data_IF_486243348994
#
_entry.id   IF_486243348994
#
_cell.length_a   1.000
_cell.length_b   1.000
_cell.length_c   1.000
_cell.angle_alpha   90.00
_cell.angle_beta   90.00
_cell.angle_gamma   90.00
#
_symmetry.space_group_name_H-M   'P 1'
#
loop_
_entity.id
_entity.type
_entity.pdbx_description
1 polymer ?
#
# COMPACT_ATOMS: atom_id res chain seq x y z
N UNK A 1 -14.76 0.47 -29.97
CA UNK A 1 -13.81 0.69 -29.07
C UNK A 1 -14.10 -0.36 -27.39
N UNK A 2 -13.44 -1.07 -27.70
CA UNK A 2 -13.55 -1.76 -26.08
C UNK A 2 -13.49 -0.50 -25.10
N UNK A 3 -14.14 -0.56 -24.19
CA UNK A 3 -13.95 0.65 -23.14
C UNK A 3 -13.01 -0.18 -22.12
N UNK A 4 -11.33 0.23 -22.05
CA UNK A 4 -10.63 -0.39 -21.08
C UNK A 4 -11.36 0.36 -19.73
N UNK A 5 -12.13 -1.08 -19.22
CA UNK A 5 -12.61 -0.94 -17.65
C UNK A 5 -11.50 -0.71 -16.81
N UNK A 6 -11.60 0.36 -16.07
CA UNK A 6 -10.74 0.88 -15.08
C UNK A 6 -11.44 -0.03 -13.77
N UNK A 7 -10.33 -1.03 -13.25
CA UNK A 7 -10.09 -1.70 -12.88
C UNK A 7 -10.87 -0.96 -11.04
N UNK A 8 -12.41 -0.70 -10.85
CA UNK A 8 -12.53 -0.03 -10.17
C UNK A 8 -12.94 -1.38 -8.69
N UNK A 9 -11.47 -0.76 -8.06
CA UNK A 9 -11.51 -1.50 -6.91
C UNK A 9 -12.13 -0.78 -5.30
N UNK A 10 -11.80 -1.88 -4.11
CA UNK A 10 -12.82 -1.21 -2.90
C UNK A 10 -11.66 -0.09 -2.23
N UNK A 11 -12.54 0.85 -1.37
CA UNK A 11 -11.57 1.92 -1.00
C UNK A 11 -9.83 1.95 -0.62
N UNK A 12 -9.48 0.30 -0.11
CA UNK A 12 -8.42 0.39 0.35
C UNK A 12 -8.48 -1.13 -0.51
N UNK A 13 -6.79 -0.75 -0.98
CA UNK A 13 -5.94 -1.72 -1.65
C UNK A 13 -4.53 -1.97 -1.11
N UNK A 14 -4.35 -3.19 -0.56
CA UNK A 14 -2.75 -3.50 -0.23
C UNK A 14 -2.55 -4.18 -1.37
N UNK A 15 -0.64 -3.83 -1.38
CA UNK A 15 0.19 -4.03 -2.63
C UNK A 15 1.32 -4.90 -1.80
N UNK A 16 1.24 -6.18 -2.19
CA UNK A 16 2.45 -6.89 -1.52
C UNK A 16 3.08 -7.51 -2.52
N UNK A 17 4.72 -7.55 -2.03
CA UNK A 17 5.55 -8.34 -2.67
C UNK A 17 5.61 -9.81 -3.25
N UNK A 18 4.75 -10.42 -2.30
CA UNK A 18 4.78 -12.01 -1.74
C UNK A 18 4.50 -12.24 -0.46
N UNK A 19 4.05 -13.48 -0.28
CA UNK A 19 3.83 -14.39 0.87
C UNK A 19 4.53 -14.31 1.84
N UNK A 20 5.72 -14.44 1.83
CA UNK A 20 6.68 -13.84 3.15
C UNK A 20 6.30 -12.21 3.93
N UNK A 21 5.52 -11.41 3.29
CA UNK A 21 5.14 -10.25 3.95
C UNK A 21 3.78 -10.31 4.29
N UNK A 22 3.02 -11.72 4.24
CA UNK A 22 1.48 -11.61 4.70
C UNK A 22 1.27 -10.92 6.44
N UNK A 23 2.24 -12.16 6.95
CA UNK A 23 2.23 -11.50 8.45
C UNK A 23 2.02 -9.92 9.39
N UNK A 24 2.55 -8.95 7.92
CA UNK A 24 2.35 -7.68 8.22
C UNK A 24 0.88 -7.25 7.74
N UNK A 25 0.57 -7.88 6.91
CA UNK A 25 -0.92 -7.33 6.62
C UNK A 25 -1.98 -8.11 7.54
N UNK A 26 -1.86 -9.73 7.38
CA UNK A 26 -2.97 -9.58 7.79
C UNK A 26 -3.95 -9.04 9.11
N UNK A 27 -2.86 -8.64 10.11
CA UNK A 27 -3.60 -8.43 11.41
C UNK A 27 -4.48 -7.00 10.69
N UNK A 28 -4.17 -6.04 9.90
CA UNK A 28 -4.56 -5.29 9.54
C UNK A 28 -5.56 -5.33 8.63
N UNK A 29 -5.97 -5.82 7.69
CA UNK A 29 -6.51 -6.97 7.31
C UNK A 29 -7.56 -7.20 7.29
N UNK A 30 -7.46 -8.30 8.73
CA UNK A 30 -8.73 -9.05 9.61
C UNK A 30 -9.14 -7.93 10.11
N UNK A 31 -8.33 -6.61 10.99
CA UNK A 31 -9.35 -5.88 11.32
C UNK A 31 -10.40 -5.04 10.37
N UNK A 32 -9.91 -4.55 9.44
CA UNK A 32 -11.15 -3.86 8.39
C UNK A 32 -12.07 -4.86 7.92
N UNK A 33 -12.08 -6.24 7.71
CA UNK A 33 -13.10 -7.02 7.57
C UNK A 33 -14.29 -7.42 8.76
N UNK A 34 -13.34 -7.39 10.21
CA UNK A 34 -14.27 -7.26 11.74
C UNK A 34 -15.36 -6.11 11.20
N UNK A 35 -15.05 -5.11 10.74
CA UNK A 35 -15.43 -3.84 10.57
C UNK A 35 -15.94 -3.68 9.43
N UNK A 36 -16.60 -4.74 8.87
CA UNK A 36 -17.14 -5.22 7.33
C UNK A 36 -16.74 -3.74 6.26
N UNK A 37 -15.19 -3.50 6.11
CA UNK A 37 -14.74 -2.93 5.58
C UNK A 37 -14.17 -3.20 4.19
N UNK A 38 -14.45 -3.64 3.45
CA UNK A 38 -14.14 -4.03 2.08
C UNK A 38 -12.47 -3.61 1.92
N UNK A 39 -11.86 -4.27 1.43
CA UNK A 39 -10.14 -4.21 0.67
C UNK A 39 -9.99 -5.14 -0.26
N UNK A 40 -9.06 -4.94 -1.26
CA UNK A 40 -8.30 -5.86 -1.89
C UNK A 40 -7.00 -6.19 -1.39
N UNK A 41 -6.57 -7.18 -1.64
CA UNK A 41 -4.84 -7.81 -1.56
C UNK A 41 -4.40 -7.75 -3.16
N UNK A 42 -3.24 -7.43 -3.42
CA UNK A 42 -2.91 -7.76 -4.95
C UNK A 42 -1.44 -8.15 -4.75
N UNK A 43 -1.05 -8.98 -5.39
CA UNK A 43 0.25 -10.00 -5.03
C UNK A 43 0.63 -11.04 -6.53
N UNK A 44 1.87 -10.64 -6.75
CA UNK A 44 2.10 -11.49 -8.04
C UNK A 44 2.33 -12.76 -7.67
N UNK A 45 2.29 -13.18 -5.72
CA UNK A 45 2.83 -14.85 -5.44
C UNK A 45 1.94 -15.35 -5.56
N UNK A 46 1.53 -16.47 -6.67
CA UNK A 46 0.57 -17.88 -6.85
C UNK A 46 0.14 -18.57 -5.06
N UNK A 47 1.08 -18.38 -4.43
CA UNK A 47 1.43 -19.27 -3.09
C UNK A 47 0.76 -18.74 -1.96
N UNK A 48 1.26 -16.86 -2.12
CA UNK A 48 0.60 -16.33 -1.03
C UNK A 48 -0.45 -16.55 -0.16
N UNK A 49 -0.56 -17.08 1.21
CA UNK A 49 -2.08 -17.18 1.92
C UNK A 49 -2.43 -16.33 1.53
N UNK A 50 -2.28 -14.91 1.40
CA UNK A 50 -3.54 -14.06 1.32
C UNK A 50 -4.73 -14.67 0.28
N UNK A 51 -4.41 -15.75 -0.56
CA UNK A 51 -5.39 -15.96 -1.68
C UNK A 51 -5.98 -16.80 -1.09
N UNK A 52 -5.94 -17.67 0.46
CA UNK A 52 -7.18 -18.44 0.92
C UNK A 52 -7.35 -17.91 2.51
N UNK A 53 -6.95 -16.96 2.57
CA UNK A 53 -7.38 -16.15 3.84
C UNK A 53 -9.09 -15.73 3.80
N UNK A 54 -10.21 -16.01 4.47
CA UNK A 54 -11.64 -15.73 4.24
C UNK A 54 -11.98 -15.57 3.04
N UNK A 55 -11.66 -16.91 2.39
CA UNK A 55 -12.10 -16.72 0.88
C UNK A 55 -13.57 -16.75 0.50
N UNK A 56 -14.34 -16.75 1.84
CA UNK A 56 -15.67 -17.12 1.60
C UNK A 56 -16.23 -15.19 2.33
N UNK A 57 -15.27 -14.37 2.69
CA UNK A 57 -15.75 -12.71 2.66
C UNK A 57 -15.76 -12.19 1.65
N UNK A 58 -17.13 -11.94 1.33
CA UNK A 58 -17.44 -11.15 0.38
C UNK A 58 -17.04 -9.64 0.09
N UNK A 59 -16.18 -9.33 1.80
CA UNK A 59 -15.55 -7.80 1.62
C UNK A 59 -14.19 -7.98 1.11
N UNK A 60 -12.97 -9.23 1.34
CA UNK A 60 -12.54 -9.23 1.42
C UNK A 60 -11.75 -9.98 -0.28
N UNK A 61 -10.50 -9.41 -1.31
CA UNK A 61 -10.57 -9.68 -2.50
C UNK A 61 -9.54 -9.85 -2.79
N UNK A 62 -8.56 -11.02 -2.38
CA UNK A 62 -7.50 -11.25 -3.26
C UNK A 62 -7.02 -11.37 -4.59
N UNK A 63 -6.13 -10.85 -4.91
CA UNK A 63 -5.65 -10.78 -6.84
C UNK A 63 -4.55 -11.13 -6.65
N UNK A 64 -4.45 -12.11 -7.54
CA UNK A 64 -2.72 -12.65 -8.38
C UNK A 64 -3.17 -12.17 -9.69
N UNK A 65 -2.79 -11.35 -10.62
CA UNK A 65 -3.01 -10.81 -11.76
C UNK A 65 -1.94 -11.72 -12.86
N UNK A 66 -0.48 -11.70 -11.83
CA UNK A 66 0.24 -12.65 -13.00
C UNK A 66 1.62 -12.69 -11.84
N UNK A 67 2.76 -12.56 -12.89
CA UNK A 67 4.19 -12.34 -12.15
C UNK A 67 4.86 -11.29 -12.21
N UNK A 68 5.43 -10.50 -11.68
CA UNK A 68 6.01 -9.34 -10.81
C UNK A 68 5.31 -8.14 -11.85
N UNK A 69 5.92 -8.36 -13.03
CA UNK A 69 5.58 -7.40 -14.10
C UNK A 69 4.09 -6.84 -14.80
N UNK A 70 3.30 -8.03 -14.64
CA UNK A 70 2.03 -8.02 -14.99
C UNK A 70 1.09 -7.51 -13.75
N UNK A 71 1.62 -7.97 -12.62
CA UNK A 71 1.08 -6.94 -11.26
C UNK A 71 1.73 -5.93 -11.31
N UNK A 72 2.51 -5.19 -11.94
CA UNK A 72 3.02 -3.70 -11.88
C UNK A 72 2.19 -3.06 -12.67
N UNK A 73 1.95 -3.97 -13.50
CA UNK A 73 1.03 -2.99 -14.66
C UNK A 73 -0.73 -3.27 -14.63
N UNK A 74 -1.06 -4.38 -13.77
CA UNK A 74 -2.15 -4.26 -13.51
C UNK A 74 -2.28 -2.47 -12.10
N UNK A 75 -1.93 -3.00 -11.12
CA UNK A 75 -1.61 -1.97 -10.20
C UNK A 75 -0.97 -0.45 -10.83
N UNK A 76 -1.19 -0.26 -11.97
CA UNK A 76 -0.62 1.02 -12.42
C UNK A 76 -2.22 1.65 -13.29
N UNK A 77 -3.25 0.48 -13.08
CA UNK A 77 -4.15 0.99 -13.56
C UNK A 77 -5.44 0.77 -12.72
N UNK A 78 -5.42 0.66 -11.95
CA UNK A 78 -5.94 0.83 -10.89
C UNK A 78 -7.09 1.76 -10.04
N UNK A 79 -8.01 1.53 -10.04
CA UNK A 79 -9.35 3.04 -9.49
C UNK A 79 -9.11 2.72 -8.17
N UNK A 80 -8.79 3.18 -7.06
CA UNK A 80 -9.36 3.10 -5.23
C UNK A 80 -8.48 4.95 -4.90
N UNK A 81 -8.64 4.45 -3.65
CA UNK A 81 -9.20 5.84 -2.73
C UNK A 81 -7.89 5.82 -2.31
N UNK A 82 -7.00 4.30 -1.63
CA UNK A 82 -5.64 4.34 -0.79
C UNK A 82 -5.11 2.86 -1.28
N UNK A 83 -4.22 2.89 -1.56
CA UNK A 83 -3.15 1.79 -1.84
C UNK A 83 -2.11 1.99 -0.76
N UNK A 84 -2.07 1.24 0.23
CA UNK A 84 -0.91 0.71 1.12
C UNK A 84 -0.21 -0.82 0.52
N UNK A 85 1.21 -0.21 0.54
CA UNK A 85 2.32 -1.28 0.54
C UNK A 85 3.81 -0.82 1.20
N UNK A 86 4.67 -2.14 1.61
CA UNK A 86 5.65 -2.29 2.31
C UNK A 86 6.60 -2.06 0.79
N UNK A 87 6.08 -1.80 -0.51
CA UNK A 87 7.37 -1.33 -0.92
C UNK A 87 7.63 -0.20 -1.56
N UNK A 88 9.05 -0.04 -1.26
CA UNK A 88 9.92 1.57 -2.03
C UNK A 88 10.29 1.63 -3.21
N UNK A 89 10.22 2.75 -3.52
CA UNK A 89 10.01 3.03 -5.07
C UNK A 89 9.03 3.42 -5.54
N UNK A 90 7.75 3.49 -5.56
CA UNK A 90 6.95 3.95 -6.35
C UNK A 90 6.98 5.44 -6.93
N UNK A 91 7.00 5.27 -8.27
CA UNK A 91 6.94 6.46 -9.32
C UNK A 91 8.56 6.66 -9.80
N UNK A 92 9.44 6.05 -8.84
CA UNK A 92 10.51 6.13 -9.02
C UNK A 92 11.20 5.09 -10.26
N UNK A 93 10.33 3.98 -10.48
CA UNK A 93 10.91 2.64 -11.31
C UNK A 93 9.90 2.42 -12.04
N UNK A 94 9.19 1.11 -12.36
CA UNK A 94 8.10 0.73 -13.12
C UNK A 94 6.92 0.66 -12.60
N UNK A 95 7.05 0.95 -10.69
CA UNK A 95 5.60 0.68 -10.67
C UNK A 95 5.32 2.38 -10.74
N UNK A 96 4.31 2.95 -11.59
CA UNK A 96 4.07 4.29 -11.42
C UNK A 96 2.90 3.83 -10.59
N UNK A 97 2.59 5.72 -9.88
CA UNK A 97 0.94 6.21 -9.60
C UNK A 97 0.17 5.69 -10.60
N UNK A 98 -0.96 5.13 -9.99
CA UNK A 98 -2.43 5.72 -10.91
C UNK A 98 -3.14 6.38 -11.14
N UNK A 99 -3.15 7.15 -11.94
CA UNK A 99 -4.13 8.39 -11.50
C UNK A 99 -5.28 8.35 -11.69
N UNK A 100 -5.63 6.62 -11.22
CA UNK A 100 -7.28 6.59 -10.26
C UNK A 100 -7.02 6.80 -9.06
N UNK A 101 -5.92 6.91 -8.13
CA UNK A 101 -5.23 6.59 -6.73
C UNK A 101 -5.65 7.64 -6.14
N UNK A 102 -6.31 7.96 -5.27
CA UNK A 102 -5.92 9.19 -4.38
C UNK A 102 -4.79 9.18 -3.60
N UNK A 103 -4.74 8.44 -2.96
CA UNK A 103 -3.36 8.33 -1.68
C UNK A 103 -2.79 6.81 -1.78
N UNK A 104 -1.41 7.07 -1.39
CA UNK A 104 -0.10 6.31 -1.59
C UNK A 104 0.08 6.05 0.06
N UNK A 105 0.12 4.88 0.94
CA UNK A 105 1.12 4.90 2.06
C UNK A 105 1.53 3.83 2.16
N UNK A 106 2.95 4.06 2.54
CA UNK A 106 4.12 3.12 2.58
C UNK A 106 4.06 3.14 4.56
N UNK A 107 3.72 1.72 4.44
CA UNK A 107 4.03 0.74 6.01
C UNK A 107 5.51 -0.09 5.72
N UNK A 108 6.05 0.72 7.11
CA UNK A 108 7.32 -0.14 7.69
C UNK A 108 7.14 -1.23 8.44
N UNK A 109 7.83 -2.18 8.10
CA UNK A 109 7.38 -3.41 9.04
C UNK A 109 9.29 -3.91 9.31
N UNK A 110 9.84 -2.64 9.64
CA UNK A 110 11.16 -2.98 10.07
C UNK A 110 11.58 -1.83 11.33
N UNK A 111 12.05 -2.06 12.00
CA UNK A 111 13.08 -0.63 13.01
C UNK A 111 14.22 0.01 12.06
N UNK A 112 14.34 -0.32 10.72
CA UNK A 112 15.20 0.05 9.65
C UNK A 112 15.12 2.01 9.35
N UNK A 113 15.80 2.56 10.26
CA UNK A 113 16.01 3.98 9.56
C UNK A 113 15.60 4.19 7.79
N UNK A 114 15.27 5.48 7.85
CA UNK A 114 14.76 5.77 6.24
C UNK A 114 15.90 5.91 5.55
N UNK A 115 17.12 5.85 5.92
CA UNK A 115 18.30 6.23 5.94
C UNK A 115 18.77 4.34 4.74
N UNK A 116 18.31 3.32 4.79
CA UNK A 116 18.40 2.32 4.17
C UNK A 116 17.84 2.42 3.25
N UNK A 117 16.37 3.09 3.05
CA UNK A 117 15.87 3.57 1.44
C UNK A 117 16.40 4.27 0.97
N UNK A 118 17.22 3.75 -0.55
CA UNK A 118 17.98 4.77 -1.05
C UNK A 118 17.24 5.43 -1.85
N UNK A 119 17.87 6.63 -2.30
CA UNK A 119 17.41 8.18 -2.69
C UNK A 119 15.98 7.52 -3.43
N UNK A 120 14.70 8.60 -3.07
CA UNK A 120 13.90 8.53 -3.41
C UNK A 120 12.67 7.65 -3.11
N UNK A 121 13.26 6.32 -2.43
CA UNK A 121 12.12 5.36 -2.31
C UNK A 121 10.84 5.90 -1.72
N UNK A 122 10.75 6.66 -0.58
CA UNK A 122 9.59 6.99 0.14
C UNK A 122 9.06 8.54 -0.53
N UNK A 123 9.96 9.10 -1.43
CA UNK A 123 9.37 10.28 -2.08
C UNK A 123 7.61 10.57 -2.81
N UNK A 124 7.44 10.13 -3.05
CA UNK A 124 6.14 9.79 -3.77
C UNK A 124 5.05 9.26 -3.22
N UNK A 125 5.50 8.55 -1.88
CA UNK A 125 4.32 8.40 -1.04
C UNK A 125 3.58 9.72 -0.28
N UNK A 126 2.04 9.55 -0.37
CA UNK A 126 1.46 10.33 0.49
C UNK A 126 1.50 10.27 1.88
N UNK A 127 1.64 9.03 2.71
CA UNK A 127 1.51 8.91 3.94
C UNK A 127 2.25 7.85 4.04
N UNK A 128 2.95 8.19 5.27
CA UNK A 128 3.71 6.47 6.24
C UNK A 128 3.22 6.77 7.12
N UNK A 129 3.03 4.83 7.43
CA UNK A 129 2.57 4.45 9.32
C UNK A 129 4.13 3.98 9.59
N UNK A 130 4.20 4.54 10.44
CA UNK A 130 6.15 4.55 10.88
C UNK A 130 5.54 3.75 12.74
N UNK A 131 6.58 3.41 13.09
CA UNK A 131 7.01 2.82 14.51
C UNK A 131 8.10 3.84 15.16
N UNK A 132 8.28 5.54 14.70
CA UNK A 132 8.98 6.51 15.88
C UNK A 132 9.07 7.71 15.13
N UNK A 133 9.06 8.51 16.09
CA UNK A 133 8.99 10.09 15.42
C UNK A 133 10.46 10.04 14.72
N UNK A 134 11.54 9.56 15.00
CA UNK A 134 12.89 9.24 14.17
C UNK A 134 13.00 9.44 12.99
N UNK A 135 12.07 8.51 12.19
CA UNK A 135 11.46 8.16 10.90
C UNK A 135 10.75 9.53 10.08
N UNK A 136 9.82 10.11 10.75
CA UNK A 136 9.46 11.03 10.36
C UNK A 136 10.44 12.47 10.58
N UNK A 137 11.25 12.85 11.70
CA UNK A 137 12.45 13.54 10.94
C UNK A 137 13.65 13.58 10.07
N UNK A 138 13.79 12.11 10.37
CA UNK A 138 14.60 11.70 8.80
C UNK A 138 14.09 12.03 7.14
N UNK A 139 12.83 11.83 7.20
CA UNK A 139 12.03 12.03 5.71
C UNK A 139 11.82 13.41 5.22
N UNK A 140 11.16 14.21 6.75
CA UNK A 140 10.88 15.54 6.28
C UNK A 140 12.25 16.10 6.09
N UNK A 141 13.61 16.06 6.43
CA UNK A 141 15.03 16.33 6.21
C UNK A 141 15.32 15.68 4.70
N UNK A 142 14.78 14.91 4.34
CA UNK A 142 14.77 14.45 2.84
C UNK A 142 14.02 15.04 2.25
N UNK A 143 12.46 15.19 2.48
CA UNK A 143 11.55 15.83 1.47
C UNK A 143 12.08 17.25 1.23
N UNK A 144 12.35 17.94 2.57
CA UNK A 144 12.51 19.11 2.38
C UNK A 144 14.38 19.48 1.36
N UNK A 145 15.34 18.94 1.61
CA UNK A 145 16.30 18.86 0.14
C UNK A 145 16.37 18.96 -1.25
N UNK A 146 14.70 18.16 -1.28
CA UNK A 146 14.47 17.35 -2.73
C UNK A 146 13.58 18.44 -3.13
N UNK A 147 13.08 19.59 -2.37
CA UNK A 147 11.72 20.36 -2.36
C UNK A 147 10.65 19.79 -2.93
N UNK A 148 10.27 18.44 -2.07
CA UNK A 148 8.98 17.77 -1.95
C UNK A 148 8.14 18.38 -0.76
N UNK A 149 6.50 17.86 -0.69
CA UNK A 149 5.91 18.19 0.23
C UNK A 149 6.54 17.23 1.61
N UNK A 150 5.88 17.72 2.83
CA UNK A 150 5.88 16.64 4.39
C UNK A 150 5.21 15.35 3.42
N UNK A 151 5.18 14.54 4.20
CA UNK A 151 4.42 13.27 4.39
C UNK A 151 3.22 13.44 5.92
N UNK A 152 2.63 12.85 5.38
CA UNK A 152 1.99 12.74 6.62
C UNK A 152 2.37 11.54 7.55
N UNK A 153 2.46 11.33 8.48
CA UNK A 153 2.83 10.22 9.36
C UNK A 153 1.85 9.93 10.19
N UNK A 154 1.66 8.38 10.66
CA UNK A 154 0.77 7.43 11.54
C UNK A 154 1.69 7.19 12.30
N UNK A 155 1.63 7.51 13.69
CA UNK A 155 2.11 6.59 14.62
C UNK A 155 1.64 5.13 15.02
N UNK A 156 1.87 4.00 14.67
CA UNK A 156 0.69 2.79 14.77
C UNK A 156 -0.33 2.90 13.74
N UNK A 157 -0.17 1.35 12.30
CA UNK A 157 -1.46 1.54 11.94
C UNK A 157 -2.95 1.42 12.13
N UNK A 158 -3.30 1.19 13.33
CA UNK A 158 -4.59 1.04 13.78
C UNK A 158 -5.36 2.16 13.86
N UNK A 159 -5.17 3.02 14.14
CA UNK A 159 -5.62 4.47 14.37
C UNK A 159 -5.62 5.40 12.94
N UNK A 160 -4.80 5.01 11.89
CA UNK A 160 -5.54 5.92 10.40
C UNK A 160 -6.16 4.74 9.63
N UNK A 161 -6.51 3.94 9.87
CA UNK A 161 -7.49 2.76 9.12
C UNK A 161 -8.60 3.74 9.56
N UNK A 162 -8.58 3.20 11.15
CA UNK A 162 -10.03 3.87 11.83
C UNK A 162 -10.43 5.70 11.52
N UNK A 163 -9.55 6.47 10.91
CA UNK A 163 -9.77 7.88 10.36
C UNK A 163 -10.08 7.72 8.99
N UNK A 164 -9.28 6.65 8.51
CA UNK A 164 -10.14 6.87 6.99
C UNK A 164 -11.70 6.24 6.72
N UNK A 165 -11.86 5.29 7.81
CA UNK A 165 -12.96 4.83 7.68
C UNK A 165 -14.41 5.26 7.93
N UNK A 166 -13.41 6.79 8.77
CA UNK A 166 -14.90 7.67 9.21
C UNK A 166 -15.09 8.54 7.82
N UNK A 167 -14.42 9.03 6.89
CA UNK A 167 -14.62 9.62 6.26
C UNK A 167 -14.71 8.80 4.79
#
# INVERSE_FOLDING_TARGET
GEKIETNEMPDVVFHSEGGKYWHIFQPVIAALLEKQIACAYITPDRNDPALQFQKDNKNYHPICPGKEMITIAYLNNIKTKLVVSTTPGLDVYMWKRSKNVKRYAHLFHAPTGVDLYEKYALSFYDDIFSVGAFTEKAQNKLDDYRGLPHKTFYPTGCTYYDYLIKE
#
